data_IF_835118241728
#
_entry.id   IF_835118241728
#
_cell.length_a   1.000
_cell.length_b   1.000
_cell.length_c   1.000
_cell.angle_alpha   90.00
_cell.angle_beta   90.00
_cell.angle_gamma   90.00
#
_symmetry.space_group_name_H-M   'P 1'
#
loop_
_entity.id
_entity.type
_entity.pdbx_description
1 polymer ?
#
# COMPACT_ATOMS: atom_id res chain seq x y z
N UNK A 1 -26.25 -8.60 0.36
CA UNK A 1 -26.18 -9.24 1.66
C UNK A 1 -25.34 -7.99 2.79
N UNK A 2 -25.64 -8.43 4.19
CA UNK A 2 -24.45 -7.12 5.03
C UNK A 2 -23.31 -8.33 5.38
N UNK A 3 -22.26 -7.54 5.73
CA UNK A 3 -21.18 -8.43 6.05
C UNK A 3 -21.61 -8.39 7.27
N UNK A 4 -20.55 -9.66 7.80
CA UNK A 4 -20.17 -10.12 8.83
C UNK A 4 -19.59 -9.60 9.78
N UNK A 5 -19.13 -10.00 11.07
CA UNK A 5 -18.35 -9.10 11.93
C UNK A 5 -17.12 -9.80 11.97
N UNK A 6 -17.11 -11.47 11.10
CA UNK A 6 -15.60 -12.03 11.41
C UNK A 6 -15.43 -11.98 9.63
N UNK A 7 -16.12 -11.03 8.72
CA UNK A 7 -15.56 -11.37 7.80
C UNK A 7 -15.34 -9.99 7.59
N UNK A 8 -15.92 -9.08 8.28
CA UNK A 8 -15.04 -7.80 8.57
C UNK A 8 -13.35 -7.46 8.85
N UNK A 9 -13.22 -8.67 9.74
CA UNK A 9 -12.26 -9.02 10.24
C UNK A 9 -10.70 -9.46 9.58
N UNK A 10 -11.38 -10.26 8.51
CA UNK A 10 -10.91 -10.65 7.34
C UNK A 10 -10.53 -10.16 6.15
N UNK A 11 -11.21 -9.13 6.29
CA UNK A 11 -11.32 -8.53 5.25
C UNK A 11 -10.26 -7.57 5.48
N UNK A 12 -10.04 -6.23 6.56
CA UNK A 12 -9.11 -5.56 7.12
C UNK A 12 -7.74 -6.36 7.35
N UNK A 13 -7.83 -7.53 8.00
CA UNK A 13 -6.20 -8.38 8.03
C UNK A 13 -6.02 -8.44 7.18
N UNK A 14 -6.54 -9.12 5.90
CA UNK A 14 -5.96 -9.43 4.40
C UNK A 14 -5.20 -8.33 4.02
N UNK A 15 -5.56 -7.09 4.08
CA UNK A 15 -4.45 -5.66 3.65
C UNK A 15 -3.05 -5.59 4.16
N UNK A 16 -3.44 -6.40 6.03
CA UNK A 16 -2.02 -6.24 6.76
C UNK A 16 -0.87 -7.30 6.55
N UNK A 17 -1.81 -8.60 6.03
CA UNK A 17 -1.12 -9.66 5.69
C UNK A 17 0.22 -9.02 4.30
N UNK A 18 -0.81 -8.81 3.48
CA UNK A 18 0.03 -8.56 2.28
C UNK A 18 0.91 -7.03 2.31
N UNK A 19 0.66 -6.38 2.97
CA UNK A 19 1.56 -5.26 3.41
C UNK A 19 3.05 -5.67 4.06
N UNK A 20 2.85 -6.07 5.25
CA UNK A 20 4.03 -7.02 5.95
C UNK A 20 4.86 -8.23 5.50
N UNK A 21 3.98 -8.26 4.32
CA UNK A 21 5.17 -9.24 3.68
C UNK A 21 6.16 -8.46 2.79
N UNK A 22 5.40 -7.63 2.00
CA UNK A 22 6.06 -6.81 1.20
C UNK A 22 7.24 -5.57 1.83
N UNK A 23 6.59 -5.30 2.63
CA UNK A 23 7.40 -3.98 3.59
C UNK A 23 8.53 -4.35 3.92
N UNK A 24 9.05 -5.14 4.09
CA UNK A 24 10.77 -5.57 4.18
C UNK A 24 11.40 -5.84 2.99
N UNK A 25 11.09 -6.45 1.61
CA UNK A 25 11.63 -6.37 0.45
C UNK A 25 11.27 -4.90 -0.07
N UNK A 26 10.40 -4.04 0.34
CA UNK A 26 9.90 -2.78 -0.26
C UNK A 26 10.93 -1.84 -0.05
N UNK A 27 11.67 -1.85 1.37
CA UNK A 27 12.68 -0.77 2.06
C UNK A 27 13.83 -1.38 1.25
N UNK A 28 14.62 -2.80 0.33
CA UNK A 28 15.44 -2.79 -0.04
C UNK A 28 15.61 -2.21 -1.52
N UNK A 29 14.13 -2.46 -2.35
CA UNK A 29 14.20 -1.64 -3.65
C UNK A 29 13.80 -0.17 -3.71
N UNK A 30 13.46 0.52 -2.56
CA UNK A 30 13.54 2.12 -2.38
C UNK A 30 14.64 2.41 -2.68
N UNK A 31 15.83 1.85 -1.97
CA UNK A 31 17.42 2.11 -2.26
C UNK A 31 17.92 1.85 -3.48
N UNK A 32 17.02 1.26 -4.51
CA UNK A 32 17.96 0.72 -5.62
C UNK A 32 17.34 1.42 -7.17
N UNK A 33 15.82 1.52 -6.85
CA UNK A 33 14.95 2.03 -7.58
C UNK A 33 14.67 3.54 -7.07
N UNK A 34 14.13 4.51 -8.26
CA UNK A 34 13.78 5.74 -8.43
C UNK A 34 12.78 5.98 -7.30
N UNK A 35 13.11 6.56 -6.38
CA UNK A 35 11.75 6.31 -4.92
C UNK A 35 10.66 7.30 -6.00
N UNK A 36 10.60 8.35 -6.75
CA UNK A 36 9.33 9.34 -7.28
C UNK A 36 8.75 7.87 -8.06
N UNK A 37 9.42 7.27 -8.69
CA UNK A 37 8.51 6.34 -9.80
C UNK A 37 8.09 5.29 -9.24
N UNK A 38 8.55 4.65 -7.50
CA UNK A 38 7.62 3.69 -6.98
C UNK A 38 6.69 4.72 -6.21
N UNK A 39 7.04 5.81 -5.73
CA UNK A 39 5.82 6.81 -5.46
C UNK A 39 5.00 7.16 -6.28
N UNK A 40 5.23 7.17 -7.61
CA UNK A 40 4.23 7.61 -8.34
C UNK A 40 2.81 6.44 -8.47
N UNK A 41 3.86 5.02 -9.19
CA UNK A 41 2.87 4.27 -9.13
C UNK A 41 2.73 3.19 -8.48
N UNK A 42 2.51 3.32 -6.98
CA UNK A 42 2.19 2.91 -6.11
C UNK A 42 1.11 3.68 -5.54
N UNK A 43 0.85 5.16 -5.95
CA UNK A 43 -0.52 6.05 -5.76
C UNK A 43 -1.35 5.38 -7.04
N UNK A 44 -0.56 5.71 -7.83
CA UNK A 44 -1.53 5.25 -9.27
C UNK A 44 -2.76 4.01 -8.66
N UNK A 45 -1.61 2.90 -8.72
CA UNK A 45 -2.27 1.65 -8.33
C UNK A 45 -3.59 1.69 -7.17
N UNK A 46 -3.13 2.34 -5.97
CA UNK A 46 -3.82 2.66 -4.81
C UNK A 46 -4.89 3.64 -5.42
N UNK A 47 -5.26 4.04 -6.26
CA UNK A 47 -6.39 5.10 -6.53
C UNK A 47 -7.35 4.25 -7.18
N UNK A 48 -6.75 3.26 -8.19
CA UNK A 48 -7.10 2.72 -9.15
C UNK A 48 -8.06 1.28 -7.98
N UNK A 49 -7.24 0.87 -7.19
CA UNK A 49 -8.09 -0.54 -6.30
C UNK A 49 -9.09 0.48 -5.63
N UNK A 50 -8.79 1.68 -5.01
CA UNK A 50 -9.58 2.52 -4.18
C UNK A 50 -10.95 2.61 -4.62
N UNK A 51 -11.17 2.61 -6.04
CA UNK A 51 -12.28 2.90 -7.37
C UNK A 51 -12.83 1.37 -7.45
N UNK A 52 -12.24 0.57 -7.23
CA UNK A 52 -12.36 -0.65 -7.93
C UNK A 52 -13.02 -1.37 -6.74
N UNK A 53 -12.47 -1.06 -5.45
CA UNK A 53 -12.85 -1.49 -4.23
C UNK A 53 -14.38 -1.29 -3.80
N UNK A 54 -15.06 -0.43 -3.88
CA UNK A 54 -16.92 -1.10 -4.14
C UNK A 54 -17.66 -1.92 -4.94
N UNK A 55 -16.90 -1.58 -6.61
CA UNK A 55 -17.26 -2.39 -7.80
C UNK A 55 -16.84 -4.04 -7.49
N UNK A 56 -15.81 -4.05 -6.63
CA UNK A 56 -15.10 -5.63 -6.37
C UNK A 56 -16.23 -6.21 -5.29
N UNK A 57 -16.62 -5.55 -4.39
CA UNK A 57 -17.89 -6.18 -3.49
C UNK A 57 -19.31 -6.62 -4.02
N UNK A 58 -19.42 -5.63 -5.14
CA UNK A 58 -20.63 -5.96 -6.17
C UNK A 58 -20.61 -6.63 -6.93
N UNK A 59 -19.84 -6.90 -7.29
CA UNK A 59 -19.41 -8.54 -8.62
C UNK A 59 -19.15 -9.60 -7.72
N UNK A 60 -18.26 -9.61 -7.00
CA UNK A 60 -17.67 -11.31 -6.38
C UNK A 60 -17.89 -11.36 -4.80
N UNK A 61 -18.41 -10.26 -4.08
CA UNK A 61 -18.42 -10.26 -2.84
C UNK A 61 -17.25 -10.35 -1.78
N UNK A 62 -17.25 -10.63 -0.68
CA UNK A 62 -16.38 -10.64 0.11
C UNK A 62 -14.35 -10.97 -0.10
N UNK A 63 -14.92 -11.85 -0.87
CA UNK A 63 -13.47 -12.57 -1.26
C UNK A 63 -13.10 -11.56 -2.28
N UNK A 64 -13.28 -10.88 -3.34
CA UNK A 64 -12.97 -10.26 -4.21
C UNK A 64 -12.71 -8.80 -3.39
N UNK A 65 -13.63 -8.36 -2.37
CA UNK A 65 -13.03 -7.29 -2.28
C UNK A 65 -11.50 -7.61 -1.16
N UNK A 66 -11.27 -8.79 -0.59
CA UNK A 66 -10.04 -9.21 0.05
C UNK A 66 -9.07 -9.18 -0.71
N UNK A 67 -9.18 -9.46 -2.00
CA UNK A 67 -7.99 -9.79 -3.43
C UNK A 67 -7.59 -8.35 -3.67
N UNK A 68 -8.52 -7.07 -3.58
CA UNK A 68 -8.24 -5.94 -4.17
C UNK A 68 -7.61 -5.53 -2.66
N UNK A 69 -7.91 -5.73 -1.55
CA UNK A 69 -7.10 -5.06 -0.63
C UNK A 69 -5.76 -5.66 -0.27
N UNK A 70 -5.51 -7.27 -0.56
CA UNK A 70 -4.31 -7.86 -0.72
C UNK A 70 -3.45 -6.71 -1.53
N UNK A 71 -4.07 -6.53 -2.88
CA UNK A 71 -3.58 -5.50 -3.99
C UNK A 71 -2.89 -4.40 -3.54
N UNK A 72 -3.89 -3.62 -2.74
CA UNK A 72 -3.70 -2.49 -2.23
C UNK A 72 -2.12 -2.20 -1.16
N UNK A 73 -2.78 -3.38 -0.42
CA UNK A 73 -1.58 -3.57 0.34
C UNK A 73 -0.15 -3.60 -0.16
N UNK A 74 -0.32 -4.77 -1.22
CA UNK A 74 1.28 -4.94 -1.50
C UNK A 74 1.85 -3.42 -2.37
N UNK A 75 0.95 -2.77 -3.21
CA UNK A 75 1.52 -1.45 -3.59
C UNK A 75 2.21 -0.45 -2.53
N UNK A 76 1.02 -0.61 -1.41
CA UNK A 76 1.29 0.57 -0.12
C UNK A 76 2.22 0.37 0.83
N UNK A 77 2.96 -1.19 0.77
CA UNK A 77 3.93 -0.91 1.48
C UNK A 77 5.24 -0.26 1.32
N UNK A 78 5.36 -0.42 0.20
CA UNK A 78 6.46 0.38 -0.58
C UNK A 78 6.49 2.22 -0.38
N UNK A 79 5.24 2.60 0.07
CA UNK A 79 5.01 3.95 0.17
C UNK A 79 6.10 4.67 1.38
N UNK A 80 6.12 4.36 2.32
CA UNK A 80 6.79 4.76 3.19
C UNK A 80 8.07 4.88 3.06
N UNK A 81 8.63 3.87 2.77
CA UNK A 81 10.56 3.78 2.73
C UNK A 81 10.50 4.93 1.39
N UNK A 82 9.88 5.05 0.38
CA UNK A 82 10.14 6.00 -0.70
C UNK A 82 9.73 6.98 -0.57
N UNK A 83 8.53 7.46 0.14
CA UNK A 83 8.77 9.19 0.93
C UNK A 83 10.04 9.17 2.52
N UNK A 84 10.10 8.37 3.11
CA UNK A 84 11.23 8.79 4.06
C UNK A 84 12.48 8.79 2.56
N UNK A 85 13.05 8.06 1.55
CA UNK A 85 14.32 7.98 0.62
C UNK A 85 14.16 9.48 -0.09
N UNK A 86 13.03 9.61 -0.75
CA UNK A 86 12.75 10.88 -1.18
C UNK A 86 13.13 12.21 -0.33
N UNK A 87 12.40 12.23 1.04
CA UNK A 87 12.52 13.43 1.79
C UNK A 87 14.10 13.32 2.08
N UNK A 88 14.69 12.21 2.48
CA UNK A 88 16.42 12.41 2.76
C UNK A 88 16.86 12.72 1.44
N UNK A 89 16.62 13.10 0.20
CA UNK A 89 17.47 13.50 -0.64
C UNK A 89 16.70 15.10 -1.24
N UNK A 90 15.80 15.00 -0.58
CA UNK A 90 15.18 16.78 -0.70
C UNK A 90 15.36 17.70 0.68
N UNK A 91 16.02 17.37 1.88
CA UNK A 91 15.93 17.81 3.11
C UNK A 91 17.65 18.15 3.34
N UNK A 92 18.21 19.34 3.43
CA UNK A 92 19.79 19.31 3.47
C UNK A 92 19.85 18.87 4.70
N UNK A 93 21.27 18.09 4.80
CA UNK A 93 21.85 17.52 5.92
C UNK A 93 21.49 18.21 7.22
N UNK A 94 21.78 18.92 7.70
CA UNK A 94 21.72 19.93 8.59
C UNK A 94 19.90 20.46 9.40
N UNK A 95 19.22 19.89 8.70
CA UNK A 95 17.71 20.08 9.01
C UNK A 95 17.07 18.79 9.05
N UNK A 96 17.83 17.73 8.38
CA UNK A 96 17.20 16.14 8.99
C UNK A 96 17.20 15.29 10.09
N UNK A 97 17.54 16.02 11.32
CA UNK A 97 17.31 15.18 12.68
C UNK A 97 16.40 16.17 13.07
N UNK A 98 15.65 17.45 12.14
CA UNK A 98 14.22 18.12 13.15
C UNK A 98 12.68 17.51 12.45
N UNK A 99 13.25 16.40 11.78
CA UNK A 99 11.82 15.61 10.75
C UNK A 99 11.66 14.56 11.41
#
# INVERSE_FOLDING_TARGET
AAITADQAGLILSSFFWAYTLVQVPAGHFARIWSAKMILGVGFLINGICGILCPISYDLGGWILLCACRIIMGFFQAALLPGVHTLLSKWVPPNERGRL
#
